data_IF_198080423272
#
_entry.id   IF_198080423272
#
_cell.length_a   1.000
_cell.length_b   1.000
_cell.length_c   1.000
_cell.angle_alpha   90.00
_cell.angle_beta   90.00
_cell.angle_gamma   90.00
#
_symmetry.space_group_name_H-M   'P 1'
#
loop_
_entity.id
_entity.type
_entity.pdbx_description
1 polymer ?
#
# COMPACT_ATOMS: atom_id res chain seq x y z
N UNK A 1 -10.38 48.01 -1.44
CA UNK A 1 -9.86 46.55 -0.54
C UNK A 1 -10.55 45.19 -1.13
N UNK A 2 -9.67 44.51 -2.35
CA UNK A 2 -10.37 43.72 -3.17
C UNK A 2 -9.68 42.38 -2.63
N UNK A 3 -10.07 41.17 -2.51
CA UNK A 3 -10.31 40.02 -1.97
C UNK A 3 -9.75 39.24 -2.91
N UNK A 4 -8.18 38.42 -3.65
CA UNK A 4 -8.57 38.19 -4.85
C UNK A 4 -8.89 36.30 -4.18
N UNK A 5 -10.14 36.18 -4.62
CA UNK A 5 -10.67 34.27 -4.48
C UNK A 5 -9.25 33.50 -5.24
N UNK A 6 -8.40 32.53 -4.07
CA UNK A 6 -7.53 31.72 -4.87
C UNK A 6 -8.52 30.44 -4.82
N UNK A 7 -8.64 30.35 -6.13
CA UNK A 7 -9.16 29.08 -7.18
C UNK A 7 -8.19 27.96 -6.49
N UNK A 8 -8.33 27.17 -5.70
CA UNK A 8 -7.71 25.67 -5.47
C UNK A 8 -7.77 24.95 -6.97
N UNK A 9 -6.59 25.14 -7.36
CA UNK A 9 -6.66 23.73 -8.74
C UNK A 9 -6.86 22.36 -7.89
N UNK A 10 -7.41 21.83 -8.74
CA UNK A 10 -7.43 20.42 -8.13
C UNK A 10 -5.75 19.49 -8.40
N UNK A 11 -5.81 19.46 -6.96
CA UNK A 11 -3.96 18.65 -6.86
C UNK A 11 -4.32 17.42 -7.91
N UNK A 12 -3.83 17.41 -9.17
CA UNK A 12 -3.24 15.86 -9.53
C UNK A 12 -3.17 14.63 -8.55
N UNK A 13 -3.51 13.49 -8.23
CA UNK A 13 -3.23 12.57 -8.06
C UNK A 13 -1.95 12.08 -7.90
N UNK A 14 -1.04 11.95 -7.08
CA UNK A 14 -0.09 11.26 -7.82
C UNK A 14 0.56 10.11 -8.18
N UNK A 15 0.98 10.02 -9.75
CA UNK A 15 0.57 8.97 -10.73
C UNK A 15 1.90 7.68 -10.43
N UNK A 16 1.99 8.14 -8.98
CA UNK A 16 3.02 7.60 -8.40
C UNK A 16 2.72 6.44 -7.92
N UNK A 17 1.39 6.10 -7.11
CA UNK A 17 1.16 5.25 -6.33
C UNK A 17 0.18 3.99 -6.70
N UNK A 18 0.42 2.54 -6.43
CA UNK A 18 -0.47 1.61 -7.02
C UNK A 18 -0.98 0.96 -5.82
N UNK A 19 -2.04 0.28 -6.06
CA UNK A 19 -2.72 -0.28 -5.33
C UNK A 19 -2.97 -2.00 -5.72
N UNK A 20 -2.80 -2.98 -4.86
CA UNK A 20 -2.71 -4.35 -5.06
C UNK A 20 -3.86 -5.03 -4.33
N UNK A 21 -4.93 -5.67 -4.29
CA UNK A 21 -5.60 -5.94 -3.20
C UNK A 21 -6.38 -7.66 -3.60
N UNK A 22 -5.76 -8.77 -3.06
CA UNK A 22 -6.77 -10.07 -3.32
C UNK A 22 -7.93 -10.09 -2.11
N UNK A 23 -8.84 -9.82 -1.63
CA UNK A 23 -9.95 -10.56 -0.82
C UNK A 23 -10.02 -11.87 -1.11
N UNK A 24 -9.61 -12.51 0.05
CA UNK A 24 -10.19 -13.90 -0.03
C UNK A 24 -11.48 -13.85 1.07
N UNK A 25 -12.42 -14.33 0.12
CA UNK A 25 -13.97 -14.40 1.28
C UNK A 25 -13.79 -15.28 2.20
N UNK A 26 -14.84 -15.31 3.24
CA UNK A 26 -14.37 -16.44 4.21
C UNK A 26 -14.61 -17.64 3.88
N UNK A 27 -13.13 -18.63 4.02
CA UNK A 27 -12.49 -19.94 3.72
C UNK A 27 -13.42 -20.76 4.72
N UNK A 28 -15.09 -21.43 4.19
CA UNK A 28 -15.38 -22.47 4.71
C UNK A 28 -14.31 -23.50 3.77
N UNK A 29 -13.70 -24.42 4.40
CA UNK A 29 -13.45 -25.45 4.31
C UNK A 29 -12.13 -26.16 3.38
N UNK A 30 -11.76 -27.45 4.08
CA UNK A 30 -10.40 -28.27 2.96
C UNK A 30 -9.21 -27.20 2.39
N UNK A 31 -8.19 -28.83 2.83
CA UNK A 31 -6.76 -28.39 3.15
C UNK A 31 -6.53 -28.18 1.63
N UNK A 32 -7.05 -28.70 0.25
CA UNK A 32 -6.62 -28.34 -0.80
C UNK A 32 -6.86 -26.94 -1.68
N UNK A 33 -8.08 -26.13 -0.77
CA UNK A 33 -7.84 -24.46 -1.26
C UNK A 33 -7.07 -23.62 -0.28
N UNK A 34 -6.38 -24.11 0.85
CA UNK A 34 -4.84 -22.89 1.21
C UNK A 34 -3.55 -23.36 0.07
N UNK A 35 -3.19 -24.12 -0.60
CA UNK A 35 -2.48 -24.48 -1.35
C UNK A 35 -2.51 -23.59 -2.86
N UNK A 36 -3.72 -23.44 -3.01
CA UNK A 36 -4.05 -22.08 -4.18
C UNK A 36 -4.22 -21.27 -3.61
N UNK A 37 -4.26 -20.73 -2.63
CA UNK A 37 -4.58 -19.24 -1.65
C UNK A 37 -3.13 -18.56 -1.80
N UNK A 38 -2.28 -19.68 -1.22
CA UNK A 38 -0.94 -18.99 -1.02
C UNK A 38 0.15 -18.74 -2.07
N UNK A 39 -0.85 -19.52 -3.62
CA UNK A 39 0.06 -19.35 -4.81
C UNK A 39 -0.34 -18.13 -5.63
N UNK A 40 -1.45 -17.49 -5.60
CA UNK A 40 -2.03 -16.36 -5.33
C UNK A 40 -1.32 -15.37 -4.62
N UNK A 41 -1.27 -15.39 -3.95
CA UNK A 41 -0.79 -14.51 -2.94
C UNK A 41 0.77 -14.12 -3.16
N UNK A 42 1.37 -15.03 -3.49
CA UNK A 42 2.90 -15.01 -3.93
C UNK A 42 3.26 -14.57 -5.61
N UNK A 43 2.22 -15.02 -5.94
CA UNK A 43 2.14 -14.35 -7.69
C UNK A 43 1.77 -13.10 -7.49
N UNK A 44 1.14 -12.61 -7.07
CA UNK A 44 0.69 -11.56 -6.81
C UNK A 44 1.89 -10.59 -5.99
N UNK A 45 2.55 -10.77 -4.86
CA UNK A 45 3.51 -10.17 -4.23
C UNK A 45 4.86 -10.35 -5.55
N UNK A 46 4.87 -11.24 -6.35
CA UNK A 46 6.26 -10.85 -6.96
C UNK A 46 5.60 -10.37 -8.35
N UNK A 47 4.50 -10.11 -8.68
CA UNK A 47 3.77 -8.87 -9.68
C UNK A 47 4.42 -7.64 -9.13
N UNK A 48 3.43 -7.43 -7.50
CA UNK A 48 4.23 -5.96 -7.53
C UNK A 48 5.30 -5.39 -7.64
N UNK A 49 6.37 -6.54 -6.75
CA UNK A 49 7.92 -6.11 -7.01
C UNK A 49 8.50 -6.20 -8.38
N UNK A 50 7.95 -6.64 -9.63
CA UNK A 50 8.23 -6.82 -10.73
C UNK A 50 7.75 -5.03 -11.28
N UNK A 51 6.68 -4.60 -10.68
CA UNK A 51 5.92 -3.39 -11.20
C UNK A 51 6.74 -2.40 -10.77
N UNK A 52 7.29 -2.57 -8.91
CA UNK A 52 8.32 -1.29 -8.55
C UNK A 52 9.49 -1.53 -9.22
N UNK A 53 9.86 -2.35 -9.45
CA UNK A 53 11.35 -2.33 -10.84
C UNK A 53 11.11 -2.54 -11.90
N UNK A 54 10.42 -2.05 -13.22
CA UNK A 54 9.66 -1.63 -13.68
C UNK A 54 10.16 -0.55 -14.21
N UNK A 55 9.06 0.31 -13.02
CA UNK A 55 8.82 2.05 -12.80
C UNK A 55 9.86 2.22 -12.39
N UNK A 56 11.24 1.70 -11.46
CA UNK A 56 12.29 2.67 -11.24
C UNK A 56 13.34 2.59 -12.75
N UNK A 57 13.17 1.13 -13.19
CA UNK A 57 14.25 1.00 -14.79
C UNK A 57 13.52 2.22 -15.87
N UNK A 58 12.43 2.31 -16.00
CA UNK A 58 12.00 3.53 -16.46
C UNK A 58 11.75 5.11 -16.48
N UNK A 59 13.00 4.96 -15.19
CA UNK A 59 12.98 6.65 -14.47
C UNK A 59 11.97 6.70 -13.61
N UNK A 60 10.73 6.51 -13.55
CA UNK A 60 9.13 6.86 -12.76
C UNK A 60 9.06 6.44 -11.62
N UNK A 61 9.98 6.38 -10.88
CA UNK A 61 10.09 5.14 -9.58
C UNK A 61 8.55 5.56 -8.38
N UNK A 62 7.99 4.23 -7.86
CA UNK A 62 6.72 4.55 -7.49
C UNK A 62 7.39 5.05 -5.84
N UNK A 63 6.18 5.93 -5.16
CA UNK A 63 6.95 6.32 -3.80
C UNK A 63 5.87 5.63 -2.93
N UNK A 64 4.85 4.90 -3.47
CA UNK A 64 3.65 4.35 -2.44
C UNK A 64 3.30 3.16 -3.14
N UNK A 65 3.05 2.25 -2.38
CA UNK A 65 2.26 0.82 -2.68
C UNK A 65 1.51 0.24 -1.70
N UNK A 66 0.19 0.20 -1.94
CA UNK A 66 -1.09 -0.31 -0.96
C UNK A 66 -1.36 -1.95 -1.53
N UNK A 67 -1.01 -2.86 -0.20
CA UNK A 67 -1.18 -4.00 -0.65
C UNK A 67 -2.45 -4.38 0.36
N UNK A 68 -3.24 -4.89 -0.03
CA UNK A 68 -4.40 -5.74 1.07
C UNK A 68 -4.71 -7.13 0.97
N UNK A 69 -4.33 -8.05 1.79
CA UNK A 69 -4.71 -9.39 2.56
C UNK A 69 -3.12 -9.88 2.84
N UNK A 70 -3.57 -10.50 4.30
CA UNK A 70 -2.63 -10.87 4.85
C UNK A 70 -1.12 -11.44 4.77
N UNK A 71 -1.89 -12.69 4.03
CA UNK A 71 -0.48 -13.42 3.02
C UNK A 71 -0.14 -12.72 2.01
N UNK A 72 -0.59 -11.90 1.31
CA UNK A 72 0.17 -10.80 -0.08
C UNK A 72 0.71 -10.38 0.68
N UNK A 73 0.42 -9.24 1.57
CA UNK A 73 1.18 -8.45 2.26
C UNK A 73 2.69 -9.15 2.81
N UNK A 74 2.64 -10.11 3.27
CA UNK A 74 3.53 -11.08 4.11
C UNK A 74 4.88 -11.58 2.95
N UNK A 75 4.22 -12.12 2.03
CA UNK A 75 4.61 -12.30 0.86
C UNK A 75 5.44 -11.21 0.18
N UNK A 76 4.51 -10.12 0.15
CA UNK A 76 5.29 -9.38 -0.14
C UNK A 76 6.91 -8.24 0.08
N UNK A 77 6.72 -7.78 1.43
CA UNK A 77 7.54 -8.00 2.14
C UNK A 77 9.45 -8.58 1.75
N UNK A 78 8.53 -9.96 1.60
CA UNK A 78 9.79 -10.69 1.48
C UNK A 78 10.21 -10.43 -0.50
N UNK A 79 9.26 -10.85 -1.19
CA UNK A 79 9.58 -10.39 -2.61
C UNK A 79 10.18 -8.77 -2.89
N UNK A 80 9.59 -8.10 -2.21
CA UNK A 80 10.53 -6.45 -2.12
C UNK A 80 11.64 -6.47 -1.42
N UNK A 81 12.42 -7.86 -0.81
CA UNK A 81 13.52 -7.94 0.09
C UNK A 81 14.02 -6.63 0.69
N UNK A 82 12.54 -6.36 1.72
CA UNK A 82 12.86 -5.59 2.95
C UNK A 82 13.12 -6.54 3.81
N UNK A 83 14.38 -5.68 4.52
CA UNK A 83 14.89 -5.79 5.97
C UNK A 83 14.14 -5.35 7.27
N UNK A 84 13.32 -4.32 6.77
CA UNK A 84 12.39 -3.44 8.41
C UNK A 84 11.45 -2.19 7.43
N UNK A 85 10.63 -1.87 8.48
CA UNK A 85 9.57 -1.10 7.99
C UNK A 85 9.42 -0.34 9.11
N UNK A 86 9.77 1.44 8.69
CA UNK A 86 9.36 1.81 10.16
C UNK A 86 7.74 2.69 9.95
N UNK A 87 7.25 2.55 11.17
CA UNK A 87 5.78 3.45 11.07
C UNK A 87 6.27 4.43 10.59
N UNK A 88 5.28 5.67 9.46
CA UNK A 88 5.12 6.73 9.41
C UNK A 88 3.97 7.76 9.73
N UNK A 89 2.66 7.16 9.26
CA UNK A 89 1.69 7.42 9.76
C UNK A 89 0.57 6.48 9.64
N UNK A 90 -1.01 6.92 10.35
CA UNK A 90 -1.88 6.17 10.21
C UNK A 90 -3.06 6.44 8.94
N UNK A 91 -3.63 6.05 8.59
CA UNK A 91 -4.50 5.96 7.17
C UNK A 91 -5.72 6.12 7.73
N UNK A 92 -5.87 5.12 8.51
CA UNK A 92 -7.26 5.22 9.57
C UNK A 92 -7.18 4.20 10.40
N UNK A 93 -8.14 3.58 11.24
CA UNK A 93 -7.68 3.00 12.34
C UNK A 93 -7.89 1.22 11.82
N UNK A 94 -6.13 0.89 12.53
CA UNK A 94 -6.24 -0.60 11.92
C UNK A 94 -5.18 -0.41 10.48
N UNK A 95 -4.92 0.49 9.93
CA UNK A 95 -4.14 0.63 8.41
C UNK A 95 -3.38 2.08 8.77
N UNK A 96 -1.76 1.64 8.51
CA UNK A 96 -0.63 2.02 8.54
C UNK A 96 0.00 2.23 7.40
N UNK A 97 0.49 3.71 7.50
CA UNK A 97 1.60 3.70 5.98
C UNK A 97 2.92 3.24 6.77
N UNK A 98 3.89 2.73 6.27
CA UNK A 98 5.52 2.44 6.51
C UNK A 98 6.23 2.54 5.92
N UNK A 99 7.10 3.51 5.77
CA UNK A 99 8.35 3.23 5.27
C UNK A 99 9.34 1.86 5.06
N UNK A 100 10.12 1.17 4.05
CA UNK A 100 10.27 0.58 3.72
C UNK A 100 12.06 0.47 3.97
N UNK A 101 12.42 -0.30 4.25
CA UNK A 101 14.13 -0.12 4.02
C UNK A 101 14.54 -1.62 3.86
N UNK A 102 15.62 -1.10 2.51
CA UNK A 102 16.06 -2.48 1.55
C UNK A 102 17.23 -1.79 1.76
N UNK A 103 18.17 -2.73 1.06
CA UNK A 103 19.55 -2.93 0.58
C UNK A 103 19.13 -2.33 -0.66
N UNK A 104 18.33 -2.60 -1.50
CA UNK A 104 18.37 -2.33 -2.84
C UNK A 104 17.39 -0.91 -3.11
N UNK A 105 18.46 0.02 -3.30
CA UNK A 105 18.07 1.70 -3.48
C UNK A 105 16.81 1.97 -4.62
N UNK A 106 16.27 1.03 -5.08
CA UNK A 106 15.01 1.15 -6.35
C UNK A 106 14.00 1.07 -5.26
N UNK A 107 14.17 0.47 -3.50
CA UNK A 107 12.97 -0.09 -2.98
C UNK A 107 13.09 0.59 -1.26
N UNK A 108 14.53 0.92 -1.19
CA UNK A 108 14.85 2.07 0.29
C UNK A 108 13.73 3.10 -0.15
N UNK A 109 12.98 3.33 1.17
CA UNK A 109 12.26 4.32 1.11
C UNK A 109 10.98 4.26 1.14
N UNK A 110 10.14 3.16 -0.15
CA UNK A 110 9.26 3.20 -0.61
C UNK A 110 8.16 3.22 0.57
N UNK A 111 6.96 3.83 0.53
CA UNK A 111 6.20 4.14 1.09
C UNK A 111 4.72 3.19 1.34
N UNK A 112 4.63 2.12 1.93
CA UNK A 112 4.18 0.65 2.17
C UNK A 112 2.84 1.23 2.98
N UNK A 113 1.61 0.53 2.37
CA UNK A 113 0.26 0.37 3.22
C UNK A 113 0.34 -1.10 3.12
N UNK A 114 0.48 -1.83 4.06
CA UNK A 114 -0.10 -3.39 4.44
C UNK A 114 -1.35 -3.12 5.18
N UNK A 115 -2.21 -4.16 4.76
CA UNK A 115 -3.55 -3.96 4.99
C UNK A 115 -4.14 -5.54 5.16
N UNK A 116 -3.93 -6.42 6.57
CA UNK A 116 -4.67 -7.89 6.92
C UNK A 116 -6.09 -7.60 7.64
N UNK A 117 -6.27 -8.36 6.57
CA UNK A 117 -8.11 -8.86 6.90
C UNK A 117 -9.19 -7.79 6.52
N UNK A 118 -10.12 -7.25 6.92
CA UNK A 118 -11.35 -6.61 6.25
C UNK A 118 -11.18 -4.97 6.67
N UNK A 119 -10.13 -4.91 7.68
CA UNK A 119 -9.77 -3.20 8.30
C UNK A 119 -9.83 -2.43 7.10
N UNK A 120 -9.77 -0.87 7.07
CA UNK A 120 -10.18 0.02 6.66
C UNK A 120 -11.84 0.14 5.84
N UNK A 121 -12.13 1.49 5.54
CA UNK A 121 -13.72 1.88 4.68
C UNK A 121 -12.92 1.34 3.26
N UNK A 122 -14.36 1.39 2.45
CA UNK A 122 -14.36 1.86 1.36
C UNK A 122 -13.45 2.98 0.45
N UNK A 123 -13.56 3.81 1.04
CA UNK A 123 -12.60 4.89 0.84
C UNK A 123 -10.87 4.67 0.94
N UNK A 124 -10.43 3.91 1.57
CA UNK A 124 -8.96 3.29 1.81
C UNK A 124 -8.08 4.08 0.85
N UNK A 125 -8.30 3.43 -0.73
CA UNK A 125 -7.30 3.31 -1.30
C UNK A 125 -7.56 5.00 -1.85
N UNK A 126 -8.25 5.12 -1.68
CA UNK A 126 -8.55 7.31 -1.86
C UNK A 126 -7.80 8.29 -1.15
N UNK A 127 -7.60 7.77 -0.04
CA UNK A 127 -7.26 8.59 0.87
C UNK A 127 -5.61 8.06 0.90
N UNK A 128 -5.15 6.53 0.52
CA UNK A 128 -3.64 6.46 0.05
C UNK A 128 -3.08 6.92 -1.01
N UNK A 129 -3.99 7.22 -1.83
CA UNK A 129 -3.62 7.98 -2.93
C UNK A 129 -3.76 9.91 -2.65
N UNK A 130 -4.99 10.63 -2.35
CA UNK A 130 -4.94 11.30 -1.58
C UNK A 130 -3.64 11.76 -0.92
N UNK A 131 -2.55 11.20 -0.22
CA UNK A 131 -1.15 11.53 0.35
C UNK A 131 -1.87 12.04 1.91
N UNK A 132 -2.97 12.20 2.38
CA UNK A 132 -2.99 12.88 3.74
C UNK A 132 -2.96 12.18 4.76
N UNK A 133 -2.61 11.74 5.70
CA UNK A 133 -3.10 11.24 6.95
C UNK A 133 -4.32 12.57 7.92
N UNK A 134 -5.05 11.78 7.80
CA UNK A 134 -6.21 12.23 8.37
C UNK A 134 -6.05 12.02 9.89
N UNK A 135 -5.24 12.94 10.55
CA UNK A 135 -5.15 13.55 12.43
C UNK A 135 -6.15 13.42 12.84
N UNK A 136 -7.39 12.43 12.90
CA UNK A 136 -8.26 12.34 13.47
C UNK A 136 -7.73 12.40 15.30
N UNK A 137 -7.84 13.68 15.87
CA UNK A 137 -7.37 13.70 17.29
C UNK A 137 -7.93 12.89 18.42
N UNK A 138 -7.57 12.36 19.13
CA UNK A 138 -8.82 11.60 20.14
C UNK A 138 -9.66 12.42 20.59
N UNK A 139 -10.96 11.91 20.76
CA UNK A 139 -12.14 12.87 21.23
C UNK A 139 -12.12 12.36 22.31
N UNK A 140 -11.44 13.44 23.94
CA UNK A 140 -11.86 12.98 25.04
C UNK A 140 -13.11 12.67 25.24
#
# INVERSE_FOLDING_TARGET
>A
VTARSATCLPTQAPQDTICAGLQSGPSNGTAANTSSASHVAQASAALVARVVQAQTDHGTPLRRVGIAGGDTSSHAVQALQLWGLSYQSTICPGVTLSRAHSPDPARDGLELMLKGGQMGGVDLFERLLGGAPTTEAPRT
#
